data_IF_503808168732
#
_entry.id   IF_503808168732
#
_cell.length_a   1.000
_cell.length_b   1.000
_cell.length_c   1.000
_cell.angle_alpha   90.00
_cell.angle_beta   90.00
_cell.angle_gamma   90.00
#
_symmetry.space_group_name_H-M   'P 1'
#
loop_
_entity.id
_entity.type
_entity.pdbx_description
1 polymer ?
#
# COMPACT_ATOMS: atom_id res chain seq x y z
N UNK A 1 0.76 15.03 3.93
CA UNK A 1 -0.10 14.41 2.50
C UNK A 1 -1.58 14.94 2.64
N UNK A 2 -3.04 14.60 2.92
CA UNK A 2 -4.00 14.25 2.20
C UNK A 2 -5.06 15.24 3.29
N UNK A 3 -4.39 16.78 3.17
CA UNK A 3 -4.95 17.77 4.43
C UNK A 3 -6.07 18.35 3.60
N UNK A 4 -6.15 18.02 2.64
CA UNK A 4 -7.56 18.72 1.71
C UNK A 4 -8.44 17.68 1.51
N UNK A 5 -8.22 15.92 2.00
CA UNK A 5 -9.30 14.98 2.43
C UNK A 5 -9.75 14.91 4.09
N UNK A 6 -10.43 15.13 4.26
CA UNK A 6 -10.36 15.32 6.07
C UNK A 6 -10.20 13.82 6.03
N UNK A 7 -11.27 12.75 5.36
CA UNK A 7 -10.64 11.58 6.06
C UNK A 7 -9.27 11.20 6.18
N UNK A 8 -9.15 10.77 4.97
CA UNK A 8 -7.76 10.14 4.82
C UNK A 8 -6.94 10.94 5.30
N UNK A 9 -6.68 12.17 5.42
CA UNK A 9 -5.97 12.67 6.41
C UNK A 9 -6.12 11.80 7.91
N UNK A 10 -7.15 12.22 8.26
CA UNK A 10 -7.38 11.44 9.70
C UNK A 10 -6.96 10.08 9.91
N UNK A 11 -7.43 9.32 9.19
CA UNK A 11 -7.23 7.67 9.34
C UNK A 11 -5.38 6.85 8.88
N UNK A 12 -5.14 8.32 8.20
CA UNK A 12 -3.88 7.69 7.54
C UNK A 12 -2.66 8.59 8.13
N UNK A 13 -2.88 9.91 8.92
CA UNK A 13 -1.65 10.48 8.82
C UNK A 13 -2.33 11.07 10.79
N UNK A 14 -3.05 10.92 10.92
CA UNK A 14 -3.06 11.34 12.70
C UNK A 14 -3.77 10.88 13.61
N UNK A 15 -3.26 10.96 15.08
CA UNK A 15 -3.43 10.19 15.79
C UNK A 15 -4.90 9.88 16.21
N UNK A 16 -5.51 9.66 17.15
CA UNK A 16 -7.22 9.46 17.46
C UNK A 16 -7.73 10.56 18.07
N UNK A 17 -6.88 11.63 17.98
CA UNK A 17 -7.29 13.12 18.49
C UNK A 17 -7.19 14.42 17.35
N UNK A 18 -7.16 13.58 16.45
CA UNK A 18 -7.00 14.43 15.21
C UNK A 18 -5.35 15.27 15.03
N UNK A 19 -4.57 14.89 15.98
CA UNK A 19 -3.20 15.32 15.71
C UNK A 19 -2.04 14.41 14.60
N UNK A 20 -1.53 15.51 13.68
CA UNK A 20 -0.49 14.62 13.18
C UNK A 20 0.38 13.89 13.69
N UNK A 21 0.76 12.67 13.26
CA UNK A 21 1.90 11.94 13.64
C UNK A 21 2.34 11.64 12.58
N UNK A 22 1.40 11.75 11.20
CA UNK A 22 2.63 10.64 9.72
C UNK A 22 2.47 9.39 9.99
N UNK A 23 2.31 8.69 8.35
CA UNK A 23 2.14 7.34 8.31
C UNK A 23 3.06 6.50 9.22
N UNK A 24 4.02 6.96 9.21
CA UNK A 24 4.97 5.91 10.09
C UNK A 24 4.61 5.71 11.22
N UNK A 25 4.23 6.72 11.90
CA UNK A 25 3.44 6.63 13.10
C UNK A 25 1.93 5.72 13.74
N UNK A 26 1.37 5.62 12.24
CA UNK A 26 0.26 5.35 11.74
C UNK A 26 0.61 3.65 12.00
N UNK A 27 1.53 3.65 11.37
CA UNK A 27 2.12 1.51 10.91
C UNK A 27 1.88 1.02 12.46
N UNK A 28 2.82 1.86 13.32
CA UNK A 28 3.06 1.01 14.14
C UNK A 28 1.97 1.36 15.75
N UNK A 29 1.54 1.64 15.33
CA UNK A 29 -0.03 1.43 16.56
C UNK A 29 -0.39 0.31 16.70
N UNK A 30 0.01 -0.24 17.96
CA UNK A 30 -0.03 -1.64 18.56
C UNK A 30 -1.31 -2.44 18.01
N UNK A 31 -2.78 -1.35 18.51
CA UNK A 31 -3.92 -1.96 18.33
C UNK A 31 -4.84 -0.55 17.81
N UNK A 32 -5.03 -0.30 16.68
CA UNK A 32 -6.11 0.55 16.24
C UNK A 32 -7.25 0.31 16.58
N UNK A 33 -7.92 1.89 16.95
CA UNK A 33 -9.76 2.00 16.96
C UNK A 33 -10.34 0.80 15.76
N UNK A 34 -11.40 0.79 16.37
CA UNK A 34 -12.24 -0.02 15.23
C UNK A 34 -12.93 1.32 13.81
N UNK A 35 -13.15 1.96 14.37
CA UNK A 35 -13.15 3.28 13.80
C UNK A 35 -12.34 3.28 12.58
N UNK A 36 -11.07 3.69 13.38
CA UNK A 36 -9.70 3.80 12.15
C UNK A 36 -9.66 2.68 11.67
N UNK A 37 -10.14 1.38 11.89
CA UNK A 37 -9.60 0.26 10.61
C UNK A 37 -10.94 0.30 9.99
N UNK A 38 -12.07 0.50 10.13
CA UNK A 38 -13.34 0.66 9.08
C UNK A 38 -13.38 1.81 7.95
N UNK A 39 -12.47 2.87 8.75
CA UNK A 39 -12.18 3.98 7.48
C UNK A 39 -11.18 3.59 6.61
N UNK A 40 -9.84 3.13 7.28
CA UNK A 40 -8.60 2.53 6.30
C UNK A 40 -9.30 1.33 5.16
N UNK A 41 -9.81 0.49 5.70
CA UNK A 41 -10.54 -0.54 5.06
C UNK A 41 -11.31 -0.01 3.97
N UNK A 42 -12.21 1.28 4.18
CA UNK A 42 -12.94 1.94 3.15
C UNK A 42 -12.10 2.78 2.28
N UNK A 43 -11.00 3.30 2.52
CA UNK A 43 -10.32 3.90 1.81
C UNK A 43 -9.37 3.30 0.93
N UNK A 44 -8.54 1.79 1.41
CA UNK A 44 -7.83 0.96 0.62
C UNK A 44 -9.06 -0.20 -0.75
N UNK A 45 -10.18 0.26 -0.43
CA UNK A 45 -11.26 -0.49 -1.24
C UNK A 45 -11.81 0.76 -2.54
N UNK A 46 -11.96 1.70 -2.02
CA UNK A 46 -13.15 2.78 -2.79
C UNK A 46 -12.31 4.49 -2.70
N UNK A 47 -11.27 4.71 -1.80
CA UNK A 47 -10.68 5.75 -1.91
C UNK A 47 -10.06 5.74 -3.51
N UNK A 48 -9.33 6.90 -3.58
CA UNK A 48 -8.92 7.43 -4.99
C UNK A 48 -7.33 6.74 -4.89
N UNK A 49 -6.38 6.84 -5.98
CA UNK A 49 -5.26 6.37 -6.42
C UNK A 49 -4.26 6.34 -5.25
N UNK A 50 -4.12 6.99 -4.29
CA UNK A 50 -2.99 7.47 -3.47
C UNK A 50 -3.62 7.01 -2.48
N UNK A 51 -4.90 7.12 -1.92
CA UNK A 51 -5.51 6.45 -0.34
C UNK A 51 -5.86 5.17 -0.05
N UNK A 52 -6.13 4.71 -1.59
CA UNK A 52 -5.83 3.20 -1.88
C UNK A 52 -4.86 2.09 -1.12
N UNK A 53 -3.75 3.38 -2.13
CA UNK A 53 -2.26 3.18 -1.85
C UNK A 53 -1.82 2.42 -0.40
N UNK A 54 -1.87 4.08 0.33
CA UNK A 54 -1.58 4.19 1.57
C UNK A 54 -2.21 3.57 2.22
N UNK A 55 -3.68 3.17 2.50
CA UNK A 55 -4.65 2.36 2.58
C UNK A 55 -4.14 1.19 2.88
N UNK A 56 -3.66 0.69 2.05
CA UNK A 56 -3.27 -0.55 1.56
C UNK A 56 -2.12 -0.80 2.51
N UNK A 57 -1.08 -0.21 2.08
CA UNK A 57 0.26 -0.54 3.02
C UNK A 57 -0.07 -0.53 4.23
N UNK A 58 -0.88 0.34 5.03
CA UNK A 58 -1.13 0.51 6.42
C UNK A 58 -1.95 -0.48 6.74
N UNK A 59 -2.61 -1.30 5.82
CA UNK A 59 -3.77 -2.85 6.72
C UNK A 59 -2.54 -3.82 6.32
N UNK A 60 -1.55 -4.00 5.47
CA UNK A 60 -0.66 -4.85 5.31
C UNK A 60 0.05 -5.15 6.54
N UNK A 61 0.62 -3.63 6.94
CA UNK A 61 1.05 -3.68 8.48
C UNK A 61 0.87 -3.64 9.67
N UNK A 62 -0.77 -3.71 9.44
CA UNK A 62 -1.51 -4.26 10.81
C UNK A 62 -1.66 -5.35 10.26
N UNK A 63 -1.54 -6.11 9.50
CA UNK A 63 -1.48 -7.66 8.98
C UNK A 63 -3.16 -8.17 9.07
N UNK A 64 -3.89 -6.95 8.76
CA UNK A 64 -4.88 -7.51 8.53
C UNK A 64 -5.47 -7.96 7.05
N UNK A 65 -6.33 -9.02 7.09
CA UNK A 65 -6.14 -10.55 6.34
C UNK A 65 -7.01 -9.42 4.56
N UNK A 66 -8.08 -8.69 4.67
CA UNK A 66 -8.59 -7.29 4.05
C UNK A 66 -7.42 -6.51 3.35
N UNK A 67 -6.14 -6.00 3.45
CA UNK A 67 -5.21 -5.68 3.12
C UNK A 67 -4.55 -6.20 2.00
N UNK A 68 -4.56 -7.90 1.81
CA UNK A 68 -4.13 -8.85 0.42
C UNK A 68 -5.20 -8.29 -0.40
N UNK A 69 -6.49 -8.94 0.00
CA UNK A 69 -7.38 -8.29 -1.34
C UNK A 69 -7.60 -6.86 -2.00
N UNK A 70 -7.10 -5.69 -1.07
CA UNK A 70 -7.05 -5.05 -1.52
C UNK A 70 -5.55 -4.13 -3.15
N UNK A 71 -4.73 -5.45 -2.16
CA UNK A 71 -3.37 -5.66 -2.62
C UNK A 71 -3.37 -6.17 -4.06
N UNK A 72 -4.53 -7.32 -4.29
CA UNK A 72 -4.39 -8.19 -5.05
C UNK A 72 -5.12 -7.31 -6.18
N UNK A 73 -6.36 -6.55 -5.57
CA UNK A 73 -7.51 -5.31 -6.57
C UNK A 73 -6.46 -4.51 -6.95
N UNK A 74 -5.51 -3.80 -6.61
CA UNK A 74 -4.79 -2.70 -7.22
C UNK A 74 -3.86 -3.35 -8.35
N UNK A 75 -3.25 -4.55 -8.04
CA UNK A 75 -2.84 -5.34 -9.68
C UNK A 75 -3.76 -5.62 -10.45
N UNK A 76 -4.56 -6.22 -10.18
CA UNK A 76 -5.73 -6.08 -11.32
C UNK A 76 -6.10 -5.50 -11.88
N UNK A 77 -6.02 -4.02 -11.35
CA UNK A 77 -6.51 -3.06 -12.20
C UNK A 77 -5.37 -2.35 -12.66
N UNK A 78 -4.20 -2.51 -12.57
CA UNK A 78 -3.34 -1.68 -12.65
C UNK A 78 -3.23 -0.05 -12.77
N UNK A 79 -3.80 -0.06 -11.25
CA UNK A 79 -4.21 1.77 -11.33
C UNK A 79 -2.56 1.93 -10.22
N UNK A 80 -1.41 1.48 -10.06
CA UNK A 80 -0.44 1.75 -9.74
C UNK A 80 0.53 2.67 -11.11
N UNK A 81 0.37 2.24 -11.74
CA UNK A 81 0.57 2.40 -13.17
C UNK A 81 0.20 3.97 -13.75
N UNK A 82 -0.63 4.66 -13.37
CA UNK A 82 -1.08 5.78 -13.65
C UNK A 82 -0.97 7.02 -12.95
N UNK A 83 -0.76 8.02 -13.65
CA UNK A 83 -0.59 9.53 -12.87
C UNK A 83 1.20 9.72 -12.48
N UNK A 84 1.41 10.53 -11.31
CA UNK A 84 2.65 10.35 -10.67
C UNK A 84 3.12 9.40 -9.66
N UNK A 85 4.15 9.56 -9.80
CA UNK A 85 4.66 8.55 -8.64
C UNK A 85 4.38 8.08 -7.50
N UNK A 86 3.75 7.53 -6.69
CA UNK A 86 3.36 7.51 -5.64
C UNK A 86 4.65 6.48 -4.38
N UNK A 87 5.47 6.20 -4.83
CA UNK A 87 6.56 6.26 -3.66
C UNK A 87 7.87 6.17 -4.50
N UNK A 88 8.11 7.60 -4.69
CA UNK A 88 9.41 7.74 -5.63
C UNK A 88 10.53 7.69 -4.91
N UNK A 89 11.59 6.91 -5.60
CA UNK A 89 12.70 6.41 -5.28
C UNK A 89 13.58 7.49 -4.34
N UNK A 90 14.55 7.82 -3.57
CA UNK A 90 14.90 9.66 -3.02
C UNK A 90 16.11 10.04 -3.97
N UNK A 91 16.67 8.88 -4.65
CA UNK A 91 17.92 8.49 -5.33
C UNK A 91 17.65 8.98 -6.65
N UNK A 92 16.58 8.71 -7.43
CA UNK A 92 16.81 8.49 -9.06
C UNK A 92 15.31 8.66 -9.62
N UNK A 93 14.25 8.71 -8.75
CA UNK A 93 12.64 9.60 -8.83
C UNK A 93 12.11 8.62 -9.77
N UNK A 94 12.36 7.04 -9.53
CA UNK A 94 11.50 6.06 -9.76
C UNK A 94 10.44 5.56 -9.08
N UNK A 95 9.17 5.15 -9.56
CA UNK A 95 8.29 4.79 -8.21
C UNK A 95 8.47 3.24 -8.03
N UNK A 96 8.69 3.08 -6.99
CA UNK A 96 9.21 1.82 -6.28
C UNK A 96 7.60 1.72 -5.13
N UNK A 97 6.56 1.86 -5.83
CA UNK A 97 5.23 1.47 -5.24
C UNK A 97 4.79 -0.22 -5.61
N UNK A 98 5.41 -0.84 -6.66
CA UNK A 98 5.23 -2.55 -6.57
C UNK A 98 6.38 -2.93 -4.93
N UNK A 99 7.55 -2.38 -5.00
CA UNK A 99 8.17 -2.76 -4.08
C UNK A 99 7.88 -2.49 -2.85
N UNK A 100 7.64 -1.42 -2.75
CA UNK A 100 6.74 -1.29 -1.47
C UNK A 100 5.55 -2.05 -0.78
N UNK A 101 4.69 -2.51 -1.67
CA UNK A 101 4.00 -3.25 -1.26
C UNK A 101 4.66 -4.90 -1.63
N UNK A 102 5.57 -5.24 -2.28
CA UNK A 102 5.79 -6.44 -2.25
C UNK A 102 6.48 -6.55 -1.04
N UNK A 103 7.54 -5.93 -0.64
CA UNK A 103 8.11 -5.38 0.63
C UNK A 103 7.15 -6.36 1.70
N UNK A 104 6.46 -5.54 2.28
CA UNK A 104 4.67 -5.68 3.13
C UNK A 104 4.55 -7.12 3.04
N UNK A 105 4.26 -7.02 1.72
CA UNK A 105 3.80 -8.60 1.63
C UNK A 105 4.55 -9.87 1.95
N UNK A 106 6.11 -9.72 1.56
CA UNK A 106 7.03 -10.94 1.77
C UNK A 106 7.69 -10.76 3.37
N UNK A 107 8.04 -9.84 4.24
CA UNK A 107 8.39 -9.73 5.10
C UNK A 107 7.78 -10.06 6.38
N UNK A 108 6.43 -10.47 6.03
CA UNK A 108 5.57 -11.21 7.27
C UNK A 108 5.28 -12.37 6.86
N UNK A 109 6.01 -13.72 7.15
CA UNK A 109 5.62 -14.98 7.06
C UNK A 109 4.35 -15.58 7.73
N UNK A 110 3.49 -16.08 7.41
CA UNK A 110 2.64 -17.04 8.00
C UNK A 110 2.26 -17.94 6.70
N UNK A 111 1.08 -19.07 6.96
CA UNK A 111 0.73 -19.91 6.27
C UNK A 111 -0.37 -19.31 5.56
N UNK A 112 -0.55 -17.99 5.03
CA UNK A 112 -1.33 -17.49 4.08
C UNK A 112 -1.22 -18.26 2.66
N UNK A 113 -1.78 -18.55 2.34
CA UNK A 113 -1.87 -19.46 0.46
C UNK A 113 -2.51 -18.19 -0.57
N UNK A 114 -2.97 -17.12 0.08
CA UNK A 114 -2.68 -15.54 -0.32
C UNK A 114 -1.15 -14.98 -0.69
N UNK A 115 -0.97 -15.38 0.48
CA UNK A 115 0.93 -14.59 0.27
C UNK A 115 1.66 -15.08 -0.39
N UNK A 116 1.52 -16.53 -0.85
CA UNK A 116 2.48 -17.00 -1.61
C UNK A 116 1.54 -16.58 -3.71
N UNK A 117 0.46 -17.02 -3.05
CA UNK A 117 0.07 -16.31 -4.77
C UNK A 117 0.31 -15.06 -4.82
N UNK A 118 0.69 -14.01 -4.37
CA UNK A 118 0.79 -12.44 -4.13
C UNK A 118 2.34 -12.78 -4.51
N UNK A 119 2.68 -13.13 -3.81
CA UNK A 119 4.47 -13.30 -3.98
C UNK A 119 4.83 -13.39 -5.37
N UNK A 120 4.56 -14.91 -5.70
CA UNK A 120 4.54 -15.22 -7.38
C UNK A 120 3.85 -14.34 -8.15
N UNK A 121 3.00 -13.95 -7.83
CA UNK A 121 2.24 -12.42 -8.78
C UNK A 121 3.55 -11.48 -8.81
N UNK A 122 3.89 -11.07 -7.96
CA UNK A 122 4.90 -10.00 -7.81
C UNK A 122 6.23 -10.36 -8.41
N UNK A 123 6.55 -11.74 -8.36
CA UNK A 123 7.71 -12.21 -9.00
C UNK A 123 7.91 -12.30 -10.70
N UNK A 124 6.16 -12.32 -11.07
CA UNK A 124 5.73 -12.63 -12.23
C UNK A 124 6.58 -11.37 -13.64
N UNK A 125 6.63 -12.01 -14.52
CA UNK A 125 7.57 -11.21 -16.15
C UNK A 125 6.65 -9.79 -16.05
N UNK A 126 5.11 -9.62 -15.77
CA UNK A 126 4.45 -9.07 -15.95
C UNK A 126 4.47 -7.67 -15.16
N UNK A 127 5.19 -7.48 -13.62
CA UNK A 127 5.75 -7.08 -12.41
C UNK A 127 7.21 -6.57 -12.75
N UNK A 128 8.30 -7.50 -12.67
CA UNK A 128 9.37 -7.42 -12.70
C UNK A 128 9.85 -7.99 -14.24
N UNK A 129 9.15 -8.79 -15.23
CA UNK A 129 10.00 -8.99 -16.35
C UNK A 129 9.73 -7.90 -17.28
N UNK A 130 9.21 -6.95 -16.87
CA UNK A 130 9.32 -5.50 -17.71
C UNK A 130 10.76 -4.39 -17.69
N UNK A 131 11.25 -4.87 -16.80
CA UNK A 131 12.26 -3.95 -16.45
C UNK A 131 13.93 -4.40 -17.21
N UNK A 132 13.71 -6.02 -17.58
CA UNK A 132 14.99 -6.86 -18.80
C UNK A 132 14.86 -5.75 -20.19
N UNK A 133 13.95 -5.17 -20.49
CA UNK A 133 13.77 -4.71 -22.00
C UNK A 133 13.98 -3.03 -22.23
N UNK A 134 14.68 -2.40 -20.80
CA UNK A 134 15.01 -1.27 -20.34
C UNK A 134 16.46 -1.02 -20.85
N UNK A 135 17.47 -2.19 -20.67
CA UNK A 135 18.51 -2.40 -20.69
C UNK A 135 19.24 -2.56 -21.96
N UNK A 136 18.80 -2.52 -23.52
CA UNK A 136 19.31 -2.79 -24.31
C UNK A 136 20.26 -1.50 -24.62
N UNK A 137 21.65 -1.71 -24.65
CA UNK A 137 22.79 -0.22 -25.24
C UNK A 137 22.24 0.04 -26.30
#
# INVERSE_FOLDING_TARGET
MFASDTKAYFFLECDEKGEYIGLGEVWEIEEPSLERMDGVQQLALQGDREERYFATLTLLEWMEPIGLDACEKMLESKILDEGRPLAPHRLWGKDCAYEELAYRVVRRFGPWEKHELLIKRFLSPDIYGNYHNVISP
#
